data_IF_143680653139
#
_entry.id   IF_143680653139
#
_cell.length_a   1.000
_cell.length_b   1.000
_cell.length_c   1.000
_cell.angle_alpha   90.00
_cell.angle_beta   90.00
_cell.angle_gamma   90.00
#
_symmetry.space_group_name_H-M   'P 1'
#
loop_
_entity.id
_entity.type
_entity.pdbx_description
1 polymer ?
#
# COMPACT_ATOMS: atom_id res chain seq x y z
N UNK A 1 17.85 53.12 6.59
CA UNK A 1 16.97 51.78 5.95
C UNK A 1 17.54 50.49 6.23
N UNK A 2 18.80 49.79 6.05
CA UNK A 2 19.36 48.47 6.31
C UNK A 2 19.25 48.08 7.89
N UNK A 3 20.26 49.03 8.56
CA UNK A 3 20.16 49.24 9.98
C UNK A 3 19.48 49.91 10.77
N UNK A 4 18.43 50.13 10.46
CA UNK A 4 16.60 50.70 10.71
C UNK A 4 16.20 49.13 11.13
N UNK A 5 15.89 48.54 10.12
CA UNK A 5 15.49 47.47 10.27
C UNK A 5 15.81 46.24 11.52
N UNK A 6 17.06 46.15 11.47
CA UNK A 6 17.90 45.50 12.10
C UNK A 6 17.71 45.92 13.52
N UNK A 7 17.51 47.21 13.50
CA UNK A 7 17.27 48.25 15.23
C UNK A 7 15.97 47.73 15.54
N UNK A 8 15.03 48.05 14.36
CA UNK A 8 13.66 47.12 14.81
C UNK A 8 13.05 45.98 15.34
N UNK A 9 14.26 45.20 14.28
CA UNK A 9 14.20 43.54 14.67
C UNK A 9 14.66 43.32 16.18
N UNK A 10 15.61 44.05 16.25
CA UNK A 10 16.07 43.88 17.83
C UNK A 10 14.65 44.72 18.86
N UNK A 11 14.54 45.31 18.26
CA UNK A 11 13.42 46.30 19.22
C UNK A 11 11.99 45.12 19.52
N UNK A 12 12.20 44.21 18.81
CA UNK A 12 10.94 43.51 18.87
C UNK A 12 9.64 43.82 17.66
N UNK A 13 9.67 44.89 17.10
CA UNK A 13 8.76 45.65 15.93
C UNK A 13 9.45 44.76 14.64
N UNK A 14 9.12 43.59 14.70
CA UNK A 14 9.35 42.40 13.37
C UNK A 14 8.48 43.21 11.84
N UNK A 15 7.31 43.67 12.27
CA UNK A 15 6.74 43.89 11.01
C UNK A 15 7.26 45.03 10.32
N UNK A 16 7.86 46.44 11.08
CA UNK A 16 8.62 47.46 10.70
C UNK A 16 9.74 47.30 10.36
N UNK A 17 10.55 46.37 11.05
CA UNK A 17 11.69 45.59 10.44
C UNK A 17 11.75 45.27 9.17
N UNK A 18 10.37 44.67 8.80
CA UNK A 18 10.22 43.61 7.30
C UNK A 18 10.12 45.21 6.45
N UNK A 19 9.29 45.92 6.81
CA UNK A 19 8.75 47.04 5.84
C UNK A 19 10.56 47.67 5.21
N UNK A 20 11.19 48.46 6.73
CA UNK A 20 12.39 48.59 6.18
C UNK A 20 13.39 48.35 5.41
N UNK A 21 13.46 46.57 5.49
CA UNK A 21 14.05 45.80 5.21
C UNK A 21 13.32 45.65 3.13
N UNK A 22 12.67 45.13 3.24
CA UNK A 22 11.41 45.64 1.68
C UNK A 22 11.93 46.64 0.97
N UNK A 23 12.12 47.99 1.47
CA UNK A 23 12.21 49.23 0.93
C UNK A 23 13.63 49.33 0.66
N UNK A 24 14.85 48.54 1.12
CA UNK A 24 16.22 48.87 0.80
C UNK A 24 16.59 48.20 -0.68
N UNK A 25 15.78 46.86 -0.80
CA UNK A 25 15.49 46.60 -2.40
C UNK A 25 14.74 47.36 -3.04
N UNK A 26 14.07 48.36 -3.09
CA UNK A 26 13.33 49.48 -3.81
C UNK A 26 14.12 50.80 -3.71
N UNK A 27 14.80 51.01 -3.09
CA UNK A 27 15.51 52.78 -3.12
C UNK A 27 16.84 52.28 -3.45
N UNK A 28 17.31 51.01 -3.42
CA UNK A 28 18.69 50.68 -3.53
C UNK A 28 18.95 49.77 -4.41
N UNK A 29 18.89 49.00 -5.42
CA UNK A 29 18.41 47.80 -6.28
C UNK A 29 19.97 47.27 -6.67
N UNK A 30 20.90 48.07 -6.48
CA UNK A 30 22.56 47.79 -7.09
C UNK A 30 23.42 47.89 -6.42
N UNK A 31 23.00 47.81 -4.45
CA UNK A 31 23.49 47.54 -3.80
C UNK A 31 23.85 46.83 -2.99
N UNK A 32 24.69 46.22 -2.14
CA UNK A 32 25.61 45.45 -1.64
C UNK A 32 24.40 44.57 -0.34
N UNK A 33 23.56 45.51 0.10
CA UNK A 33 23.22 45.24 1.31
C UNK A 33 21.83 44.47 0.55
N UNK A 34 21.14 44.93 -0.20
CA UNK A 34 20.24 44.33 -1.05
C UNK A 34 19.63 42.61 -1.06
N UNK A 35 20.87 42.37 -1.22
CA UNK A 35 20.91 40.31 -0.87
C UNK A 35 20.28 40.05 0.76
N UNK A 36 21.18 40.56 1.28
CA UNK A 36 20.77 40.24 2.56
C UNK A 36 19.31 41.14 2.76
N UNK A 37 19.29 42.45 3.32
CA UNK A 37 17.91 43.15 3.16
C UNK A 37 16.87 41.99 2.50
N UNK A 38 16.84 41.37 1.34
CA UNK A 38 15.78 40.97 0.72
C UNK A 38 15.50 39.48 1.40
N UNK A 39 16.65 38.89 2.00
CA UNK A 39 16.28 37.61 2.94
C UNK A 39 16.28 37.82 4.28
N UNK A 40 16.72 38.54 4.67
CA UNK A 40 16.27 39.06 6.17
C UNK A 40 14.63 39.81 6.10
N UNK A 41 14.18 40.17 5.44
CA UNK A 41 12.80 40.57 4.81
C UNK A 41 11.64 39.55 4.83
N UNK A 42 12.37 38.49 4.25
CA UNK A 42 11.60 36.72 3.84
C UNK A 42 11.64 36.05 5.13
N UNK A 43 12.63 36.42 5.91
CA UNK A 43 12.71 35.45 6.98
C UNK A 43 11.77 36.33 8.25
N UNK A 44 11.99 37.41 8.13
CA UNK A 44 10.90 37.84 9.01
C UNK A 44 9.29 37.82 8.69
N UNK A 45 9.15 37.85 7.38
CA UNK A 45 7.77 37.33 6.68
C UNK A 45 7.37 36.26 6.97
N UNK A 46 8.25 35.32 7.54
CA UNK A 46 8.27 33.79 7.59
C UNK A 46 7.72 33.80 9.43
N UNK A 47 8.23 34.73 9.88
CA UNK A 47 8.04 34.47 11.34
C UNK A 47 6.78 34.82 11.47
N UNK A 48 6.64 36.39 11.11
CA UNK A 48 5.26 36.83 11.29
C UNK A 48 3.92 36.05 10.33
N UNK A 49 4.65 35.11 9.69
CA UNK A 49 3.54 33.94 8.71
C UNK A 49 2.68 34.83 7.95
N UNK A 50 3.45 35.32 7.81
CA UNK A 50 3.36 36.58 6.28
C UNK A 50 3.01 35.60 5.24
N UNK A 51 2.83 34.16 4.72
CA UNK A 51 3.11 33.50 3.96
C UNK A 51 3.70 33.47 2.30
N UNK A 52 2.50 34.06 2.05
CA UNK A 52 2.69 34.66 0.36
C UNK A 52 2.98 35.96 0.21
N UNK A 53 3.40 36.71 1.37
CA UNK A 53 4.31 37.65 1.18
C UNK A 53 5.81 36.99 1.13
N UNK A 54 6.46 36.38 1.87
CA UNK A 54 7.43 35.51 1.85
C UNK A 54 7.71 35.02 0.98
N UNK A 55 6.65 34.15 0.51
CA UNK A 55 6.90 33.36 -1.09
C UNK A 55 7.11 33.84 -2.06
N UNK A 56 6.54 35.21 -2.16
CA UNK A 56 6.75 36.37 -3.60
C UNK A 56 8.39 37.30 -2.69
N UNK A 57 8.29 37.32 -2.39
CA UNK A 57 10.00 37.92 -1.37
C UNK A 57 11.28 36.79 -1.91
N UNK A 58 11.09 35.56 -1.19
CA UNK A 58 11.99 34.50 -1.94
C UNK A 58 12.07 33.97 -3.14
N UNK A 59 10.80 33.97 -3.71
CA UNK A 59 10.61 33.51 -5.33
C UNK A 59 11.50 34.72 -5.98
N UNK A 60 11.49 35.84 -5.48
CA UNK A 60 12.13 37.37 -6.70
C UNK A 60 13.16 37.18 -5.96
N UNK A 61 14.10 36.53 -4.94
CA UNK A 61 15.85 36.11 -4.37
C UNK A 61 16.21 35.41 -5.42
N UNK A 62 15.29 34.40 -5.60
CA UNK A 62 15.82 33.26 -6.42
C UNK A 62 15.79 33.75 -7.57
N UNK A 63 15.27 34.35 -8.13
CA UNK A 63 15.13 34.88 -10.01
C UNK A 63 16.49 36.54 -10.10
N UNK A 64 16.63 37.02 -8.99
CA UNK A 64 17.60 37.79 -8.93
C UNK A 64 18.74 37.78 -9.10
N UNK A 65 19.15 36.72 -8.08
CA UNK A 65 20.54 36.27 -7.22
C UNK A 65 20.82 34.50 -7.63
N UNK A 66 20.57 34.47 -8.69
CA UNK A 66 20.50 32.76 -9.16
C UNK A 66 21.71 32.00 -8.28
N UNK A 67 22.69 32.67 -8.66
CA UNK A 67 24.60 31.93 -8.27
C UNK A 67 24.49 32.26 -6.76
N UNK A 68 23.41 32.87 -5.62
CA UNK A 68 24.01 32.97 -4.32
C UNK A 68 24.43 32.15 -3.37
N UNK A 69 25.21 32.16 -2.66
CA UNK A 69 25.42 30.89 -1.86
C UNK A 69 23.94 30.72 -1.11
N UNK A 70 23.16 31.29 -0.51
CA UNK A 70 21.61 31.35 0.13
C UNK A 70 20.50 30.80 -0.14
N UNK A 71 21.00 30.27 -2.05
CA UNK A 71 20.22 29.80 -2.40
C UNK A 71 19.29 28.45 -2.03
N UNK A 72 20.17 27.60 -0.80
CA UNK A 72 19.92 26.32 -0.77
C UNK A 72 18.75 26.55 0.69
N UNK A 73 19.11 27.28 1.26
CA UNK A 73 18.50 28.40 2.44
C UNK A 73 17.17 28.97 1.93
N UNK A 74 16.96 29.79 0.75
CA UNK A 74 15.87 30.55 0.12
C UNK A 74 15.00 29.24 -0.19
N UNK A 75 15.68 27.64 -0.75
CA UNK A 75 14.86 26.74 -1.35
C UNK A 75 14.02 26.01 -0.09
N UNK A 76 14.87 26.15 1.09
CA UNK A 76 13.88 25.59 2.40
C UNK A 76 13.10 26.25 3.07
N UNK A 77 13.33 27.74 2.57
CA UNK A 77 12.16 28.47 3.55
C UNK A 77 10.67 28.49 2.53
N UNK A 78 11.41 28.31 1.08
CA UNK A 78 10.38 28.14 0.52
C UNK A 78 9.40 26.78 0.20
N UNK A 79 10.32 25.80 0.64
CA UNK A 79 9.37 24.44 0.56
C UNK A 79 8.10 24.82 1.88
N UNK A 80 9.08 25.29 3.23
CA UNK A 80 7.71 25.35 4.42
C UNK A 80 6.79 26.70 4.29
N UNK A 81 7.35 27.94 3.66
CA UNK A 81 6.52 28.95 3.41
C UNK A 81 5.20 28.44 2.29
N UNK A 82 5.26 27.55 1.41
CA UNK A 82 4.27 27.00 0.42
C UNK A 82 3.72 25.61 1.50
N UNK A 83 4.27 25.01 1.87
CA UNK A 83 3.41 24.12 2.73
C UNK A 83 2.47 24.53 4.08
N UNK A 84 2.86 25.77 4.33
CA UNK A 84 1.91 26.36 5.50
C UNK A 84 1.23 27.24 4.85
N UNK A 85 1.16 27.77 3.40
CA UNK A 85 0.37 28.12 2.47
C UNK A 85 -1.02 27.02 2.01
N UNK A 86 -0.51 25.81 2.23
CA UNK A 86 -1.54 24.83 1.57
C UNK A 86 -1.82 25.07 0.05
N UNK A 87 -0.09 24.88 -0.37
CA UNK A 87 -0.16 24.92 -1.57
C UNK A 87 0.85 23.55 -2.20
N UNK A 88 0.57 22.49 -1.97
CA UNK A 88 1.32 21.10 -1.74
C UNK A 88 2.17 20.91 -3.18
N UNK A 89 1.90 21.37 -4.26
CA UNK A 89 2.33 20.87 -5.37
C UNK A 89 3.58 21.73 -5.71
N UNK A 90 3.32 23.04 -5.09
CA UNK A 90 4.82 24.33 -5.03
C UNK A 90 5.58 23.37 -4.18
N UNK A 91 4.98 23.23 -2.72
CA UNK A 91 6.08 22.27 -1.71
C UNK A 91 6.78 21.14 -2.09
N UNK A 92 5.90 20.19 -2.93
CA UNK A 92 6.30 19.25 -3.09
C UNK A 92 7.52 19.52 -3.66
N UNK A 93 7.72 20.40 -5.00
CA UNK A 93 8.87 20.78 -5.72
C UNK A 93 9.83 21.06 -5.31
N UNK A 94 9.47 21.89 -4.19
CA UNK A 94 10.74 22.21 -3.20
C UNK A 94 12.04 21.34 -2.44
N UNK A 95 10.66 20.67 -1.54
CA UNK A 95 11.22 19.13 -0.84
C UNK A 95 12.12 18.02 -2.35
N UNK A 96 11.62 18.23 -3.44
CA UNK A 96 12.45 17.53 -4.23
C UNK A 96 13.55 18.37 -4.73
N UNK A 97 13.68 19.37 -4.92
CA UNK A 97 14.82 20.52 -4.91
C UNK A 97 15.96 20.46 -4.00
N UNK A 98 15.35 20.06 -2.74
CA UNK A 98 16.15 19.84 -1.85
C UNK A 98 17.04 18.23 -2.02
N UNK A 99 16.03 17.02 -1.80
CA UNK A 99 16.17 15.87 -1.70
C UNK A 99 17.74 15.86 -3.11
N UNK A 100 17.38 16.45 -4.58
CA UNK A 100 18.49 16.40 -5.38
C UNK A 100 19.59 17.32 -5.11
N UNK A 101 19.36 18.47 -4.20
CA UNK A 101 20.97 19.20 -3.45
C UNK A 101 22.00 18.32 -2.84
N UNK A 102 23.13 17.98 -3.61
CA UNK A 102 24.40 17.07 -3.14
C UNK A 102 24.73 17.88 -2.11
N UNK A 103 24.71 19.06 -1.50
CA UNK A 103 25.19 19.60 -0.36
C UNK A 103 24.49 19.24 1.12
N UNK A 104 23.24 18.94 0.65
CA UNK A 104 22.33 18.26 1.98
C UNK A 104 22.92 17.34 2.29
N UNK A 105 22.62 17.09 3.59
CA UNK A 105 22.95 15.61 4.10
C UNK A 105 22.20 14.60 3.75
N UNK A 106 22.35 13.06 4.06
CA UNK A 106 21.51 11.90 3.56
C UNK A 106 20.62 12.31 4.21
N UNK A 107 20.48 12.64 5.13
CA UNK A 107 19.23 12.31 6.24
C UNK A 107 18.30 13.09 5.96
N UNK A 108 18.74 14.56 5.49
CA UNK A 108 17.69 15.38 4.74
C UNK A 108 17.23 15.23 3.21
N UNK A 109 17.95 14.94 2.40
CA UNK A 109 17.79 13.84 1.40
C UNK A 109 16.53 13.12 1.49
N UNK A 110 16.58 12.04 2.34
CA UNK A 110 15.85 11.16 2.76
C UNK A 110 14.38 11.91 3.30
N UNK A 111 14.47 12.48 3.94
CA UNK A 111 12.94 13.11 4.73
C UNK A 111 12.50 14.14 3.25
N UNK A 112 13.04 15.13 2.50
CA UNK A 112 12.64 15.17 1.85
C UNK A 112 11.94 14.95 0.53
N UNK A 113 12.88 13.78 0.27
CA UNK A 113 11.75 12.49 -0.76
C UNK A 113 10.48 12.16 0.06
N UNK A 114 10.63 11.86 1.21
CA UNK A 114 9.02 11.50 1.60
C UNK A 114 8.10 12.52 1.69
N UNK A 115 8.71 13.71 1.98
CA UNK A 115 7.70 14.92 2.42
C UNK A 115 6.98 15.33 0.81
N UNK A 116 8.18 15.23 -0.41
CA UNK A 116 8.04 15.64 -1.56
C UNK A 116 6.69 14.54 -2.30
N UNK A 117 7.02 13.31 -1.53
CA UNK A 117 5.76 12.30 -2.52
C UNK A 117 4.41 12.45 -2.04
N UNK A 118 4.61 12.52 -0.04
CA UNK A 118 3.09 13.27 0.63
C UNK A 118 2.84 13.90 -0.02
N UNK A 119 3.38 15.50 -0.01
CA UNK A 119 2.89 16.84 -0.54
C UNK A 119 2.43 16.53 -2.51
N UNK A 120 3.10 15.84 -2.92
CA UNK A 120 2.52 15.27 -4.60
C UNK A 120 1.19 14.36 -4.66
N UNK A 121 0.83 13.50 -3.47
CA UNK A 121 -0.15 12.84 -3.20
C UNK A 121 -1.29 13.54 -2.80
N UNK A 122 -1.04 14.97 -1.78
CA UNK A 122 -1.72 15.78 -1.40
C UNK A 122 -2.52 16.41 -2.27
N UNK A 123 -1.36 16.85 -3.39
CA UNK A 123 -2.77 17.67 -4.56
C UNK A 123 -2.60 16.95 -5.82
N UNK A 124 -2.71 15.77 -5.56
CA UNK A 124 -3.38 14.57 -6.27
C UNK A 124 -2.76 14.04 -7.60
N UNK A 125 -1.23 14.60 -7.58
CA UNK A 125 -0.15 14.34 -8.41
C UNK A 125 0.36 12.80 -8.13
N UNK A 126 -0.28 11.93 -8.08
CA UNK A 126 0.23 10.31 -7.69
C UNK A 126 1.23 10.05 -9.10
N UNK A 127 1.72 10.46 -10.06
CA UNK A 127 2.75 10.15 -10.95
C UNK A 127 3.81 10.52 -10.15
N UNK A 128 4.09 12.21 -10.00
CA UNK A 128 5.35 12.50 -8.88
C UNK A 128 5.73 11.73 -7.46
N UNK A 129 4.37 11.81 -6.88
CA UNK A 129 4.23 10.63 -6.00
C UNK A 129 4.99 9.73 -5.59
N UNK A 130 4.60 8.88 -6.96
CA UNK A 130 5.13 7.51 -7.33
C UNK A 130 7.16 7.78 -7.49
N UNK A 131 7.12 8.85 -8.18
CA UNK A 131 8.67 8.56 -8.61
C UNK A 131 9.54 9.01 -7.72
N UNK A 132 9.10 9.83 -6.48
CA UNK A 132 9.74 10.55 -5.07
C UNK A 132 10.14 8.75 -4.07
N UNK A 133 9.10 8.32 -4.14
CA UNK A 133 8.71 6.75 -3.51
C UNK A 133 10.11 6.47 -4.25
N UNK A 134 10.18 6.19 -5.62
CA UNK A 134 11.05 5.28 -6.18
C UNK A 134 12.31 5.46 -6.17
N UNK A 135 12.43 6.98 -6.05
CA UNK A 135 13.54 7.73 -5.57
C UNK A 135 14.43 7.14 -4.55
N UNK A 136 13.40 7.50 -3.19
CA UNK A 136 13.27 6.64 -2.11
C UNK A 136 14.09 5.27 -1.99
N UNK A 137 13.33 4.20 -2.44
CA UNK A 137 13.31 3.16 -1.91
C UNK A 137 14.94 2.66 -2.53
N UNK A 138 15.45 3.04 -3.67
CA UNK A 138 16.59 2.88 -4.71
C UNK A 138 18.01 3.98 -4.05
N UNK A 139 17.80 5.20 -3.33
CA UNK A 139 18.93 5.66 -2.43
C UNK A 139 18.81 5.45 -0.78
N UNK A 140 17.25 4.52 -0.65
CA UNK A 140 17.50 4.40 1.06
C UNK A 140 16.81 3.26 1.20
N UNK A 141 17.92 2.35 0.80
CA UNK A 141 16.96 1.06 1.38
C UNK A 141 17.31 0.14 2.25
N UNK A 142 17.68 1.10 3.65
CA UNK A 142 17.70 1.01 4.98
C UNK A 142 17.36 2.30 5.78
N UNK A 143 16.74 2.66 6.81
CA UNK A 143 15.94 1.11 7.35
C UNK A 143 15.05 0.38 6.88
N UNK A 144 15.06 -0.63 6.76
CA UNK A 144 14.25 -1.72 6.07
C UNK A 144 12.91 -1.55 5.82
N UNK A 145 12.18 -1.12 7.11
CA UNK A 145 10.95 -1.07 7.36
C UNK A 145 10.30 0.31 6.64
N UNK A 146 11.33 1.41 6.39
CA UNK A 146 10.75 2.73 5.79
C UNK A 146 10.57 2.38 4.31
N UNK A 147 11.46 1.85 3.72
CA UNK A 147 11.98 1.22 2.41
C UNK A 147 10.80 0.39 2.25
N UNK A 148 10.23 -0.54 2.65
CA UNK A 148 8.92 -1.64 2.77
C UNK A 148 7.29 -0.86 2.65
N UNK A 149 7.77 0.20 3.60
CA UNK A 149 6.36 1.15 3.31
C UNK A 149 6.29 2.04 2.35
N UNK A 150 7.16 2.31 1.37
CA UNK A 150 7.26 3.16 0.14
C UNK A 150 7.21 2.11 -0.69
N UNK A 151 7.67 0.89 -0.74
CA UNK A 151 7.27 -0.28 -1.73
C UNK A 151 5.54 -0.77 -1.62
N UNK A 152 5.03 -0.74 -0.66
CA UNK A 152 3.69 -1.00 -0.10
C UNK A 152 2.83 0.09 -0.64
N UNK A 153 3.39 1.61 -0.58
CA UNK A 153 2.65 2.53 -1.44
C UNK A 153 2.92 2.64 -2.98
N UNK A 154 3.94 2.57 -3.53
CA UNK A 154 3.76 2.33 -5.05
C UNK A 154 3.26 1.21 -4.98
N UNK A 155 3.32 -0.07 -4.54
CA UNK A 155 2.34 -1.21 -5.32
C UNK A 155 0.50 -0.76 -5.04
N UNK A 156 0.54 -0.37 -4.26
CA UNK A 156 -0.85 0.66 -4.04
C UNK A 156 -1.14 1.92 -4.55
N UNK A 157 -0.56 2.49 -5.25
CA UNK A 157 -0.68 3.36 -6.42
C UNK A 157 -0.64 2.94 -7.53
N UNK A 158 0.05 1.58 -7.93
CA UNK A 158 0.44 0.99 -9.44
C UNK A 158 -1.18 0.16 -9.16
N UNK A 159 -2.01 -0.06 -8.19
CA UNK A 159 -3.51 -0.95 -7.53
C UNK A 159 -4.40 0.17 -8.51
N UNK A 160 -4.24 1.08 -7.92
CA UNK A 160 -5.30 2.44 -8.17
C UNK A 160 -5.23 2.69 -9.57
N UNK A 161 -4.40 2.97 -10.15
CA UNK A 161 -4.21 3.07 -11.91
C UNK A 161 -4.63 2.17 -12.71
N UNK A 162 -5.16 0.74 -12.29
CA UNK A 162 -5.44 -0.17 -12.53
C UNK A 162 -3.93 -1.49 -13.53
N UNK A 163 -2.63 -0.69 -13.05
CA UNK A 163 -1.48 -1.01 -13.39
C UNK A 163 -1.33 -2.40 -12.47
N UNK A 164 -1.93 -3.67 -13.25
CA UNK A 164 -1.40 -4.94 -12.47
C UNK A 164 0.13 -5.20 -12.71
N UNK A 165 0.44 -4.72 -13.52
CA UNK A 165 1.82 -5.47 -13.57
C UNK A 165 2.70 -4.90 -12.74
N UNK A 166 2.46 -3.54 -12.75
CA UNK A 166 3.84 -2.50 -11.38
C UNK A 166 3.45 -3.25 -10.75
N UNK A 167 1.94 -3.32 -10.26
CA UNK A 167 1.61 -3.47 -8.70
C UNK A 167 2.54 -4.65 -8.02
N UNK A 168 2.22 -6.06 -9.24
CA UNK A 168 2.92 -7.04 -8.78
C UNK A 168 4.21 -7.68 -8.88
N UNK A 169 4.97 -6.03 -9.75
CA UNK A 169 6.62 -5.81 -9.31
C UNK A 169 7.22 -5.81 -8.16
N UNK A 170 6.00 -4.84 -7.32
CA UNK A 170 6.37 -4.06 -5.91
C UNK A 170 5.99 -5.02 -4.88
N UNK A 171 4.59 -5.91 -5.12
CA UNK A 171 4.93 -7.18 -4.49
C UNK A 171 5.90 -8.36 -4.76
N UNK A 172 6.62 -8.35 -5.60
CA UNK A 172 7.73 -9.24 -5.78
C UNK A 172 8.83 -8.81 -4.81
N UNK A 173 9.13 -7.52 -5.27
CA UNK A 173 10.24 -6.85 -4.66
C UNK A 173 10.28 -7.08 -2.97
N UNK A 174 8.81 -6.49 -2.26
CA UNK A 174 8.62 -6.66 -1.28
C UNK A 174 8.81 -8.12 -0.31
N UNK A 175 8.21 -9.38 -1.41
CA UNK A 175 8.90 -10.46 -1.20
C UNK A 175 10.08 -11.02 -0.96
N UNK A 176 10.93 -10.35 -1.92
CA UNK A 176 12.35 -10.69 -2.01
C UNK A 176 13.07 -9.77 -1.16
N UNK A 177 12.70 -8.59 -0.75
CA UNK A 177 14.01 -8.29 0.62
C UNK A 177 12.98 -8.40 1.55
N UNK A 178 12.22 -8.82 2.36
CA UNK A 178 11.66 -9.82 3.11
C UNK A 178 12.80 -10.89 3.30
N UNK A 179 12.67 -11.64 2.60
CA UNK A 179 13.31 -13.06 2.50
C UNK A 179 14.66 -12.81 2.70
N UNK A 180 15.67 -11.93 2.21
CA UNK A 180 17.12 -11.11 2.26
C UNK A 180 17.42 -10.29 3.85
N UNK A 181 16.17 -10.28 4.54
CA UNK A 181 16.33 -8.85 5.09
C UNK A 181 16.97 -9.35 6.51
N UNK A 182 17.42 -10.99 6.30
CA UNK A 182 17.97 -11.64 7.82
C UNK A 182 17.45 -10.54 9.21
N UNK A 183 18.44 -10.73 9.97
CA UNK A 183 17.72 -9.46 11.46
C UNK A 183 17.41 -8.07 10.99
N UNK A 184 17.01 -7.85 10.21
CA UNK A 184 16.36 -6.73 9.50
C UNK A 184 15.23 -6.94 9.95
N UNK A 185 14.67 -8.21 9.27
CA UNK A 185 13.11 -8.31 9.47
C UNK A 185 12.69 -8.08 10.58
N UNK A 186 11.31 -7.05 10.19
CA UNK A 186 10.40 -7.00 11.39
C UNK A 186 9.11 -7.45 11.62
N UNK A 187 8.09 -7.97 12.40
CA UNK A 187 6.47 -8.14 12.01
C UNK A 187 6.00 -7.08 11.04
N UNK A 188 6.36 -6.23 10.97
CA UNK A 188 5.47 -5.07 10.13
C UNK A 188 6.28 -5.69 8.82
N UNK A 189 7.84 -5.66 8.48
CA UNK A 189 7.90 -5.92 6.63
C UNK A 189 8.21 -7.10 6.58
N UNK A 190 7.49 -8.39 7.46
CA UNK A 190 6.93 -10.03 7.37
C UNK A 190 5.29 -9.82 7.14
N UNK A 191 4.71 -8.81 7.67
CA UNK A 191 3.16 -8.43 7.30
C UNK A 191 3.13 -8.18 6.03
N UNK A 192 3.60 -7.53 5.24
CA UNK A 192 3.63 -6.98 4.40
C UNK A 192 4.00 -8.08 3.51
N UNK A 193 5.29 -8.83 3.57
CA UNK A 193 5.43 -9.76 2.84
C UNK A 193 4.68 -10.94 2.34
N UNK A 194 4.21 -10.97 4.05
CA UNK A 194 3.02 -12.01 3.70
C UNK A 194 1.44 -11.62 2.87
N UNK A 195 1.02 -10.12 3.10
CA UNK A 195 -0.06 -9.51 1.92
C UNK A 195 0.19 -9.34 0.76
N UNK A 196 1.52 -9.11 0.51
CA UNK A 196 2.20 -9.33 -0.73
C UNK A 196 2.34 -11.15 -1.40
N UNK A 197 2.37 -11.86 -0.79
CA UNK A 197 2.21 -13.20 -1.14
C UNK A 197 0.86 -13.71 -1.55
N UNK A 198 0.56 -13.42 -0.61
CA UNK A 198 -1.49 -13.64 -0.44
C UNK A 198 -1.98 -13.07 -1.68
N UNK A 199 -1.90 -11.83 -1.82
CA UNK A 199 -1.85 -11.07 -3.46
C UNK A 199 -2.08 -11.79 -5.05
N UNK A 200 -0.34 -11.94 -4.76
CA UNK A 200 0.24 -12.42 -5.96
C UNK A 200 -0.44 -14.34 -5.66
N UNK A 201 -1.06 -15.09 -5.35
CA UNK A 201 -1.92 -16.09 -5.16
C UNK A 201 -3.33 -15.98 -6.08
N UNK A 202 -4.03 -14.83 -6.26
CA UNK A 202 -5.32 -14.46 -6.84
C UNK A 202 -5.54 -14.59 -8.51
N UNK A 203 -4.33 -14.43 -9.27
CA UNK A 203 -4.32 -14.31 -10.25
C UNK A 203 -4.43 -15.72 -10.77
N UNK A 204 -3.99 -17.03 -9.91
CA UNK A 204 -3.37 -18.23 -10.04
C UNK A 204 -5.07 -18.98 -9.68
N UNK A 205 -5.59 -18.65 -8.53
CA UNK A 205 -6.92 -18.66 -8.27
C UNK A 205 -7.75 -18.29 -9.30
N UNK A 206 -7.85 -17.22 -10.08
CA UNK A 206 -8.66 -16.93 -11.09
C UNK A 206 -8.63 -17.56 -12.29
N UNK A 207 -7.83 -17.83 -12.83
CA UNK A 207 -6.83 -18.75 -13.64
C UNK A 207 -7.66 -20.28 -13.58
N UNK A 208 -7.52 -20.76 -12.38
CA UNK A 208 -8.22 -21.99 -12.21
C UNK A 208 -9.60 -22.11 -12.39
N UNK A 209 -10.53 -20.90 -11.55
CA UNK A 209 -12.00 -20.75 -11.65
C UNK A 209 -12.49 -20.58 -13.18
N UNK A 210 -11.22 -20.11 -13.78
CA UNK A 210 -11.94 -19.67 -15.41
C UNK A 210 -11.79 -21.05 -16.27
N UNK A 211 -11.05 -22.27 -15.79
CA UNK A 211 -10.81 -22.84 -16.43
C UNK A 211 -12.44 -24.10 -16.45
N UNK A 212 -12.72 -24.10 -17.44
CA UNK A 212 -14.05 -25.07 -17.51
C UNK A 212 -13.59 -26.48 -17.71
N UNK A 213 -14.77 -27.21 -17.59
CA UNK A 213 -14.50 -29.21 -17.59
C UNK A 213 -15.70 -29.39 -18.46
N UNK A 214 -14.91 -29.83 -19.97
CA UNK A 214 -15.32 -29.84 -21.53
C UNK A 214 -15.43 -31.42 -21.97
N UNK A 215 -16.02 -32.07 -22.69
CA UNK A 215 -15.23 -33.48 -23.47
C UNK A 215 -14.31 -32.63 -24.65
N UNK A 216 -13.60 -34.19 -24.53
CA UNK A 216 -13.35 -35.19 -23.43
C UNK A 216 -12.70 -34.69 -22.16
N UNK A 217 -13.45 -35.04 -20.89
CA UNK A 217 -13.04 -34.53 -19.73
C UNK A 217 -12.06 -34.66 -19.03
N UNK A 218 -11.33 -35.93 -19.57
CA UNK A 218 -9.98 -36.16 -19.66
C UNK A 218 -8.82 -35.17 -19.47
N UNK A 219 -9.14 -34.26 -20.81
CA UNK A 219 -8.21 -33.47 -21.03
C UNK A 219 -8.34 -32.16 -20.40
N UNK A 220 -9.51 -31.46 -20.20
CA UNK A 220 -9.44 -30.49 -19.29
C UNK A 220 -9.75 -30.48 -17.86
N UNK A 221 -9.51 -31.72 -17.62
CA UNK A 221 -9.24 -32.29 -16.47
C UNK A 221 -7.63 -31.90 -15.85
N UNK A 222 -6.79 -32.39 -16.83
CA UNK A 222 -5.39 -31.87 -16.39
C UNK A 222 -5.25 -30.45 -16.63
N UNK A 223 -5.61 -30.01 -17.78
CA UNK A 223 -5.03 -28.33 -17.54
C UNK A 223 -6.08 -27.36 -15.81
N UNK A 224 -7.02 -28.07 -15.65
CA UNK A 224 -7.45 -27.69 -13.75
C UNK A 224 -6.92 -27.82 -13.53
N UNK A 225 -6.58 -29.06 -13.20
CA UNK A 225 -5.44 -29.88 -12.23
C UNK A 225 -4.25 -28.88 -12.01
N UNK A 226 -3.70 -29.21 -13.22
CA UNK A 226 -2.34 -27.80 -13.46
C UNK A 226 -2.79 -26.77 -12.54
N UNK A 227 -3.81 -25.94 -12.85
CA UNK A 227 -4.12 -24.59 -12.91
C UNK A 227 -4.68 -24.73 -10.80
N UNK A 228 -5.24 -25.83 -10.85
CA UNK A 228 -5.12 -25.88 -9.23
C UNK A 228 -3.97 -26.25 -8.56
N UNK A 229 -2.83 -26.72 -8.68
CA UNK A 229 -1.39 -26.76 -8.35
C UNK A 229 -0.92 -25.72 -7.99
N UNK A 230 -0.64 -24.77 -9.46
CA UNK A 230 -0.13 -23.06 -9.05
C UNK A 230 -0.74 -22.62 -8.42
N UNK A 231 -2.55 -22.45 -8.06
CA UNK A 231 -3.19 -22.14 -7.26
C UNK A 231 -2.92 -22.03 -5.68
N UNK A 232 -3.18 -23.18 -5.17
CA UNK A 232 -2.63 -24.06 -4.17
C UNK A 232 -0.60 -24.15 -3.59
N UNK A 233 0.18 -23.64 -4.46
CA UNK A 233 1.41 -23.64 -4.42
C UNK A 233 1.61 -21.80 -3.89
N UNK A 234 1.01 -21.03 -4.53
CA UNK A 234 0.68 -19.61 -3.92
C UNK A 234 0.35 -19.26 -2.65
N UNK A 235 -1.14 -19.87 -2.06
CA UNK A 235 -1.75 -19.79 -1.13
C UNK A 235 -0.65 -20.73 0.19
N UNK A 236 -0.07 -21.76 0.00
CA UNK A 236 0.80 -22.63 0.74
C UNK A 236 1.68 -21.71 1.03
N UNK A 237 2.24 -20.90 0.37
CA UNK A 237 3.55 -19.58 0.67
C UNK A 237 3.34 -18.92 1.24
N UNK A 238 1.65 -18.32 1.39
CA UNK A 238 0.96 -16.61 1.82
C UNK A 238 1.22 -17.48 3.66
N UNK A 239 0.53 -18.94 3.52
CA UNK A 239 0.22 -19.65 4.78
C UNK A 239 1.15 -19.93 5.43
N UNK A 240 2.86 -19.99 4.32
CA UNK A 240 3.99 -20.02 5.09
C UNK A 240 4.51 -18.96 6.05
N UNK A 241 4.25 -18.13 5.56
CA UNK A 241 4.41 -16.85 6.45
C UNK A 241 3.87 -16.86 8.14
N UNK A 242 2.69 -17.69 8.53
CA UNK A 242 2.28 -17.53 9.79
C UNK A 242 1.79 -16.29 10.30
N UNK A 243 1.60 -15.73 9.43
CA UNK A 243 0.74 -14.15 9.84
C UNK A 243 -0.92 -14.54 9.80
N UNK A 244 -1.73 -14.21 11.11
CA UNK A 244 -2.77 -15.12 11.29
C UNK A 244 -3.96 -14.74 10.33
N UNK A 245 -4.34 -13.53 9.93
CA UNK A 245 -4.87 -12.73 9.02
C UNK A 245 -4.31 -13.14 7.78
N UNK A 246 -3.06 -13.59 7.03
CA UNK A 246 -3.15 -14.08 5.94
C UNK A 246 -3.45 -15.32 5.75
N UNK A 247 -2.84 -16.58 6.77
CA UNK A 247 -2.90 -17.70 7.12
C UNK A 247 -5.20 -18.15 7.02
N UNK A 248 -5.29 -17.38 7.70
CA UNK A 248 -7.09 -17.95 7.79
C UNK A 248 -7.00 -17.25 6.40
N UNK A 249 -7.12 -16.56 6.03
CA UNK A 249 -7.11 -15.94 4.14
C UNK A 249 -6.68 -17.39 3.00
N UNK A 250 -6.14 -17.81 3.51
CA UNK A 250 -4.62 -18.55 2.36
C UNK A 250 -5.91 -19.84 2.74
N UNK A 251 -6.34 -20.29 3.80
CA UNK A 251 -6.48 -21.94 4.15
C UNK A 251 -8.03 -21.90 4.18
N UNK A 252 -8.95 -20.52 3.64
CA UNK A 252 -10.18 -20.08 3.32
C UNK A 252 -9.82 -20.32 1.74
N UNK A 253 -8.98 -19.90 0.70
CA UNK A 253 -9.48 -19.91 -0.30
C UNK A 253 -8.78 -21.68 -0.66
N UNK A 254 -7.75 -21.88 -0.04
CA UNK A 254 -7.68 -23.79 -0.75
C UNK A 254 -8.82 -24.77 -0.51
N UNK A 255 -9.18 -24.55 0.70
CA UNK A 255 -10.66 -25.24 0.93
C UNK A 255 -11.37 -24.70 -0.11
N UNK A 256 -11.47 -23.57 -0.92
CA UNK A 256 -12.79 -23.12 -2.03
C UNK A 256 -12.20 -23.96 -3.29
N UNK A 257 -11.14 -23.77 -3.08
CA UNK A 257 -10.18 -24.19 -4.73
C UNK A 257 -10.47 -25.96 -5.11
N UNK A 258 -9.90 -26.71 -3.63
CA UNK A 258 -10.95 -27.77 -3.59
C UNK A 258 -12.76 -28.23 -3.63
N UNK A 259 -13.39 -27.58 -2.98
CA UNK A 259 -14.63 -27.30 -2.86
C UNK A 259 -15.67 -26.96 -4.49
N UNK A 260 -14.58 -25.86 -5.24
CA UNK A 260 -14.73 -25.65 -6.63
C UNK A 260 -14.66 -26.67 -8.06
N UNK A 261 -13.24 -27.41 -7.46
CA UNK A 261 -12.77 -28.42 -7.92
C UNK A 261 -14.24 -29.83 -8.22
N UNK A 262 -14.42 -30.25 -6.98
CA UNK A 262 -15.62 -31.54 -7.06
C UNK A 262 -16.84 -31.05 -7.58
N UNK A 263 -17.00 -29.56 -7.31
CA UNK A 263 -18.93 -28.94 -7.96
C UNK A 263 -18.10 -29.38 -9.63
N UNK A 264 -17.17 -28.68 -10.26
CA UNK A 264 -17.32 -28.67 -11.43
C UNK A 264 -17.04 -29.81 -12.45
N UNK A 265 -16.32 -30.76 -11.24
CA UNK A 265 -16.05 -32.25 -12.11
C UNK A 265 -17.73 -32.71 -11.97
N UNK A 266 -18.33 -32.84 -10.84
CA UNK A 266 -20.26 -33.30 -10.93
C UNK A 266 -20.85 -32.65 -12.12
N UNK A 267 -19.89 -31.43 -11.91
CA UNK A 267 -21.12 -30.39 -13.22
C UNK A 267 -20.68 -30.65 -15.01
N UNK A 268 -19.77 -31.21 -15.24
CA UNK A 268 -18.98 -31.63 -16.50
C UNK A 268 -19.36 -31.64 -17.29
N UNK A 269 -19.73 -32.09 -18.98
CA UNK A 269 -20.44 -32.56 -19.63
C UNK A 269 -19.95 -33.80 -19.76
N UNK A 270 -20.98 -34.85 -19.84
CA UNK A 270 -21.02 -36.26 -20.00
C UNK A 270 -21.19 -36.88 -21.40
N UNK A 271 -20.74 -37.57 -21.67
CA UNK A 271 -20.37 -38.45 -22.80
C UNK A 271 -21.44 -38.60 -23.40
N UNK A 272 -22.05 -38.04 -25.00
CA UNK A 272 -23.14 -37.84 -25.41
C UNK A 272 -24.05 -39.17 -25.98
N UNK A 273 -23.18 -40.27 -25.54
CA UNK A 273 -23.50 -41.62 -26.08
C UNK A 273 -24.37 -42.31 -24.79
N UNK A 274 -23.86 -42.34 -23.37
CA UNK A 274 -24.12 -42.85 -22.47
C UNK A 274 -25.75 -42.56 -22.15
N UNK A 275 -26.58 -43.50 -21.97
CA UNK A 275 -27.70 -43.18 -21.28
C UNK A 275 -28.51 -44.53 -20.58
N UNK A 276 -29.40 -43.99 -19.82
CA UNK A 276 -29.98 -45.48 -18.75
C UNK A 276 -29.39 -45.43 -17.78
N UNK A 277 -28.54 -46.69 -17.61
CA UNK A 277 -28.02 -47.22 -16.62
C UNK A 277 -26.70 -47.04 -16.76
N UNK A 278 -25.91 -46.85 -17.88
CA UNK A 278 -24.40 -46.29 -18.48
C UNK A 278 -24.50 -44.87 -18.06
N UNK A 279 -25.27 -44.32 -18.44
CA UNK A 279 -25.03 -42.66 -17.62
C UNK A 279 -25.20 -42.79 -15.98
N UNK A 280 -26.27 -43.53 -15.37
CA UNK A 280 -25.67 -43.22 -13.62
C UNK A 280 -24.43 -43.93 -13.11
N UNK A 281 -24.25 -45.09 -13.56
CA UNK A 281 -22.86 -45.79 -13.42
C UNK A 281 -21.65 -44.95 -13.87
N UNK A 282 -21.95 -43.69 -14.50
CA UNK A 282 -20.46 -42.94 -14.91
C UNK A 282 -20.87 -41.30 -14.13
N UNK A 283 -22.01 -41.20 -13.53
CA UNK A 283 -22.41 -40.21 -12.76
C UNK A 283 -21.60 -40.95 -11.44
N UNK A 284 -21.97 -42.43 -10.88
CA UNK A 284 -21.44 -42.80 -9.60
C UNK A 284 -19.97 -42.81 -9.47
N UNK A 285 -18.85 -42.74 -10.50
CA UNK A 285 -17.91 -43.11 -10.99
C UNK A 285 -17.13 -41.36 -10.65
N UNK A 286 -18.18 -40.38 -11.35
CA UNK A 286 -17.54 -38.73 -10.98
C UNK A 286 -17.83 -38.45 -9.51
N UNK A 287 -19.10 -39.11 -8.87
CA UNK A 287 -19.08 -39.19 -7.47
C UNK A 287 -18.05 -39.63 -6.62
N UNK A 288 -17.48 -40.84 -6.56
CA UNK A 288 -16.40 -41.37 -6.20
C UNK A 288 -15.06 -40.56 -6.17
N UNK A 289 -15.15 -40.13 -7.68
CA UNK A 289 -13.62 -39.28 -8.10
C UNK A 289 -13.42 -37.72 -6.89
N UNK A 290 -15.05 -37.58 -6.86
CA UNK A 290 -14.81 -36.09 -6.56
C UNK A 290 -15.05 -36.21 -4.74
N UNK A 291 -15.09 -37.01 -4.37
CA UNK A 291 -15.46 -37.60 -2.60
C UNK A 291 -14.22 -36.96 -1.84
N UNK A 292 -13.10 -37.63 -2.87
CA UNK A 292 -11.42 -37.07 -1.91
C UNK A 292 -11.51 -35.48 -1.91
N UNK A 293 -12.03 -34.80 -2.89
CA UNK A 293 -11.77 -33.29 -2.76
C UNK A 293 -12.86 -32.32 -2.08
N UNK A 294 -13.77 -33.41 -1.67
CA UNK A 294 -14.96 -32.62 -0.66
C UNK A 294 -14.34 -32.94 0.54
N UNK A 295 -13.44 -33.93 0.99
CA UNK A 295 -12.89 -33.94 1.87
C UNK A 295 -12.06 -33.36 2.58
N UNK A 296 -11.02 -33.15 1.60
CA UNK A 296 -10.02 -32.13 1.97
C UNK A 296 -10.86 -30.55 1.75
N UNK A 297 -11.58 -30.32 0.74
CA UNK A 297 -12.34 -28.96 1.03
C UNK A 297 -12.95 -28.95 2.34
N UNK A 298 -13.63 -29.95 3.37
CA UNK A 298 -14.61 -29.46 4.71
C UNK A 298 -12.78 -29.81 5.76
N UNK A 299 -12.50 -30.56 5.51
CA UNK A 299 -11.10 -30.56 6.53
C UNK A 299 -10.31 -29.09 6.57
N UNK A 300 -10.24 -28.73 5.50
CA UNK A 300 -9.55 -27.51 4.87
C UNK A 300 -10.51 -26.32 5.89
N UNK A 301 -11.68 -26.46 5.37
CA UNK A 301 -12.68 -25.18 6.27
C UNK A 301 -12.87 -25.42 7.70
N UNK A 302 -12.83 -26.63 8.41
CA UNK A 302 -12.66 -27.41 9.77
C UNK A 302 -11.26 -26.86 10.81
N UNK A 303 -9.86 -27.10 9.44
CA UNK A 303 -8.63 -26.62 10.52
C UNK A 303 -8.92 -25.02 10.78
N UNK A 304 -9.54 -24.35 9.57
CA UNK A 304 -9.37 -22.27 10.00
C UNK A 304 -10.51 -22.83 11.14
N UNK A 305 -11.58 -22.91 10.87
CA UNK A 305 -12.71 -22.55 11.70
C UNK A 305 -11.98 -22.67 13.07
N UNK A 306 -11.49 -23.73 13.14
CA UNK A 306 -10.99 -24.45 15.07
C UNK A 306 -9.94 -22.82 15.28
N UNK A 307 -9.55 -22.05 14.64
CA UNK A 307 -8.63 -21.17 15.07
C UNK A 307 -9.57 -19.76 15.89
N UNK A 308 -10.61 -20.15 15.82
CA UNK A 308 -11.64 -19.53 16.79
C UNK A 308 -11.06 -19.65 18.34
N UNK A 309 -11.09 -20.93 18.51
CA UNK A 309 -10.73 -21.56 19.65
C UNK A 309 -9.13 -20.96 20.37
N UNK A 310 -8.39 -20.87 19.41
CA UNK A 310 -7.21 -19.28 20.06
C UNK A 310 -7.22 -17.70 19.71
N UNK A 311 -8.45 -17.51 19.81
CA UNK A 311 -9.04 -16.28 19.52
C UNK A 311 -8.92 -15.60 18.63
N UNK A 312 -8.70 -16.33 17.27
CA UNK A 312 -8.77 -15.99 15.92
C UNK A 312 -10.02 -16.15 15.15
N UNK A 313 -10.63 -15.11 15.09
CA UNK A 313 -11.76 -14.90 14.48
C UNK A 313 -12.57 -13.61 13.26
N UNK A 314 -11.72 -13.91 12.53
CA UNK A 314 -12.01 -12.94 11.05
C UNK A 314 -12.64 -13.25 10.38
N UNK A 315 -12.77 -12.48 9.10
CA UNK A 315 -13.89 -12.59 7.79
C UNK A 315 -13.55 -14.01 7.40
N UNK A 316 -12.18 -14.76 7.07
CA UNK A 316 -12.24 -15.98 6.65
C UNK A 316 -12.51 -17.13 7.54
N UNK A 317 -12.20 -16.83 9.17
CA UNK A 317 -12.73 -17.73 10.02
C UNK A 317 -14.04 -17.99 9.82
N UNK A 318 -14.99 -16.69 10.00
CA UNK A 318 -16.58 -16.29 9.34
C UNK A 318 -17.07 -17.25 7.98
N UNK A 319 -16.51 -16.98 7.01
CA UNK A 319 -16.54 -17.89 5.81
C UNK A 319 -16.27 -19.59 6.02
N UNK A 320 -15.13 -19.36 6.53
CA UNK A 320 -15.22 -21.27 7.02
C UNK A 320 -16.52 -21.66 7.43
N UNK A 321 -16.55 -20.97 8.37
CA UNK A 321 -17.82 -21.65 9.07
C UNK A 321 -19.25 -21.46 8.25
N UNK A 322 -19.48 -20.29 7.34
CA UNK A 322 -20.21 -20.56 6.29
C UNK A 322 -20.59 -21.51 5.48
N UNK A 323 -19.24 -22.15 4.83
CA UNK A 323 -19.13 -23.14 4.00
C UNK A 323 -19.28 -24.51 4.63
N UNK A 324 -18.89 -24.35 5.71
CA UNK A 324 -19.17 -25.93 6.65
C UNK A 324 -20.52 -26.36 7.18
N UNK A 325 -21.62 -25.06 7.57
CA UNK A 325 -23.02 -25.17 7.72
C UNK A 325 -23.85 -25.37 6.22
N UNK A 326 -23.18 -25.88 5.37
CA UNK A 326 -23.44 -25.65 3.87
C UNK A 326 -23.40 -27.43 3.99
N UNK A 327 -21.93 -27.32 3.96
CA UNK A 327 -21.25 -29.25 4.04
C UNK A 327 -21.56 -29.86 4.87
N UNK A 328 -21.47 -29.73 5.71
CA UNK A 328 -21.91 -30.47 7.33
C UNK A 328 -23.11 -29.81 7.98
N UNK A 329 -24.09 -29.79 7.27
CA UNK A 329 -25.30 -29.07 8.44
C UNK A 329 -26.11 -29.67 9.51
N UNK A 330 -25.96 -30.97 9.71
CA UNK A 330 -25.80 -31.65 11.12
C UNK A 330 -25.17 -31.09 12.15
N UNK A 331 -23.83 -30.87 11.69
CA UNK A 331 -22.70 -30.48 12.54
C UNK A 331 -22.85 -29.05 12.90
N UNK A 332 -22.74 -28.01 11.64
CA UNK A 332 -22.55 -26.46 11.63
C UNK A 332 -23.46 -25.40 11.46
N UNK A 333 -25.08 -26.45 11.27
CA UNK A 333 -26.07 -25.65 10.47
C UNK A 333 -27.24 -25.28 11.55
N UNK A 334 -26.77 -25.65 12.98
CA UNK A 334 -27.29 -25.11 14.25
C UNK A 334 -27.77 -23.86 14.63
N UNK A 335 -29.09 -23.62 14.21
CA UNK A 335 -29.13 -22.31 14.72
C UNK A 335 -30.13 -22.16 16.47
N UNK A 336 -28.97 -21.78 16.89
CA UNK A 336 -29.09 -21.19 18.79
C UNK A 336 -30.54 -20.38 18.53
N UNK A 337 -31.22 -21.15 19.37
CA UNK A 337 -32.72 -21.15 20.01
C UNK A 337 -32.33 -20.04 21.37
N UNK A 338 -32.04 -18.53 21.16
CA UNK A 338 -32.46 -17.68 22.04
C UNK A 338 -33.39 -17.83 22.72
N UNK A 339 -33.71 -18.29 23.67
CA UNK A 339 -35.20 -18.52 24.98
C UNK A 339 -34.40 -16.96 25.45
N UNK A 340 -34.97 -16.20 25.27
CA UNK A 340 -35.39 -14.77 26.27
C UNK A 340 -36.06 -14.96 27.62
N UNK A 341 -34.93 -14.78 28.53
CA UNK A 341 -35.08 -15.34 29.72
C UNK A 341 -35.83 -14.02 29.95
N UNK A 342 -37.26 -14.33 30.16
CA UNK A 342 -38.03 -12.96 30.76
C UNK A 342 -37.61 -13.09 32.44
N UNK A 343 -37.06 -11.81 32.72
CA UNK A 343 -37.15 -11.39 33.52
C UNK A 343 -38.21 -11.06 34.57
N UNK A 344 -38.80 -11.78 35.01
CA UNK A 344 -40.19 -11.64 35.96
C UNK A 344 -39.47 -11.38 37.33
N UNK A 345 -39.38 -10.16 37.82
CA UNK A 345 -38.45 -10.11 39.24
C UNK A 345 -40.11 -9.68 39.84
N UNK A 346 -40.85 -10.90 40.59
CA UNK A 346 -41.77 -10.81 41.49
C UNK A 346 -41.61 -10.48 43.19
#
# INVERSE_FOLDING_TARGET
>A
MYKEGEAKQKAGDAGGAVEDFLRVARVAPESKARVNAQYDAATGLLTLKQWDRAIGVLEDFRRQFPQHQLQPEVTRKLAVAYTEANRPGEAAAEFERIAANPAETHAVQREALMQSADLYAKAGNSGRAMSMLEKFVDTNPMPLGDAEEARQRLADYAAQRGDATGRDRWYQEIIRVDGEAGSQRTERTHYLAAKAQLALAQPARDAFRAVRLTAPLKKSLVVKRDALERAMDGYKRAAGYQVAEVTTAANYEMAELYGTLAKDIMASERPAKLKGDALEEYNSLLEEQVFPFEEEAIKAHELNAARAKDGVYDEWVRKSFEALARLKPARYGKTELTQDVVTSLE
#
